data_IF_666577586289
#
_entry.id   IF_666577586289
#
_cell.length_a   1.000
_cell.length_b   1.000
_cell.length_c   1.000
_cell.angle_alpha   90.00
_cell.angle_beta   90.00
_cell.angle_gamma   90.00
#
_symmetry.space_group_name_H-M   'P 1'
#
loop_
_entity.id
_entity.type
_entity.pdbx_description
1 polymer ?
#
# COMPACT_ATOMS: atom_id res chain seq x y z
N UNK A 1 4.18 -1.51 40.02
CA UNK A 1 3.25 -1.39 39.16
C UNK A 1 3.76 -0.61 37.50
N UNK A 2 4.22 -0.83 36.99
CA UNK A 2 4.81 -0.24 35.87
C UNK A 2 3.33 0.36 35.15
N UNK A 3 3.10 2.02 34.62
CA UNK A 3 2.15 2.30 34.23
C UNK A 3 2.31 2.09 32.61
N UNK A 4 1.67 0.73 31.92
CA UNK A 4 1.68 0.57 30.83
C UNK A 4 0.82 1.57 30.29
N UNK A 5 1.45 2.59 29.77
CA UNK A 5 1.16 3.74 28.64
C UNK A 5 0.16 3.15 27.69
N UNK A 6 -1.00 2.85 27.58
CA UNK A 6 -1.44 2.33 26.48
C UNK A 6 -1.09 3.36 25.37
N UNK A 7 -0.11 2.81 24.66
CA UNK A 7 0.68 3.18 23.74
C UNK A 7 -0.78 4.07 22.55
N UNK A 8 -0.71 5.20 22.58
CA UNK A 8 -1.61 6.34 22.10
C UNK A 8 -1.58 6.75 20.60
N UNK A 9 -1.56 5.31 19.29
CA UNK A 9 -1.12 5.37 18.26
C UNK A 9 -2.17 6.83 17.54
N UNK A 10 -1.43 7.53 17.61
CA UNK A 10 -2.00 9.19 17.03
C UNK A 10 -2.93 8.88 15.43
N UNK A 11 -3.94 8.91 15.41
CA UNK A 11 -4.45 8.43 14.32
C UNK A 11 -4.25 9.91 13.51
N UNK A 12 -3.67 9.29 12.73
CA UNK A 12 -3.17 10.74 11.30
C UNK A 12 -5.03 11.43 11.07
N UNK A 13 -4.75 12.78 10.74
CA UNK A 13 -6.54 13.36 9.96
C UNK A 13 -6.71 12.60 9.15
N UNK A 14 -8.11 11.95 8.89
CA UNK A 14 -8.27 11.05 8.00
C UNK A 14 -8.39 12.13 6.51
N UNK A 15 -8.58 13.52 6.49
CA UNK A 15 -8.48 13.84 4.55
C UNK A 15 -7.28 14.03 4.79
N UNK A 16 -6.15 14.26 5.52
CA UNK A 16 -4.64 14.12 5.30
C UNK A 16 -4.48 12.46 4.75
N UNK A 17 -4.59 11.62 5.65
CA UNK A 17 -4.47 10.26 5.07
C UNK A 17 -4.52 9.81 3.64
N UNK A 18 -6.69 9.98 3.77
CA UNK A 18 -7.25 9.90 1.83
C UNK A 18 -6.15 11.11 1.30
N UNK A 19 -5.80 12.04 1.60
CA UNK A 19 -5.06 12.72 0.42
C UNK A 19 -3.55 12.20 0.10
N UNK A 20 -2.76 11.53 0.86
CA UNK A 20 -1.73 10.97 0.99
C UNK A 20 -1.42 9.75 0.08
N UNK A 21 -2.58 9.05 0.43
CA UNK A 21 -2.91 7.92 -0.51
C UNK A 21 -3.09 8.44 -1.43
N UNK A 22 -4.30 9.03 -1.92
CA UNK A 22 -4.45 10.01 -3.17
C UNK A 22 -3.13 10.13 -3.84
N UNK A 23 -2.36 11.09 -3.79
CA UNK A 23 -0.95 11.13 -3.98
C UNK A 23 -0.27 10.41 -4.64
N UNK A 24 0.41 9.45 -3.66
CA UNK A 24 0.97 8.59 -3.55
C UNK A 24 0.52 7.35 -4.63
N UNK A 25 -1.09 6.70 -5.03
CA UNK A 25 -1.40 6.20 -5.69
C UNK A 25 -1.66 6.45 -7.27
N UNK A 26 -1.79 8.18 -7.50
CA UNK A 26 -1.61 8.64 -8.62
C UNK A 26 -0.22 8.49 -9.05
N UNK A 27 0.86 8.82 -8.34
CA UNK A 27 2.18 8.33 -8.37
C UNK A 27 2.29 7.14 -9.24
N UNK A 28 2.01 5.88 -8.32
CA UNK A 28 2.39 4.73 -8.72
C UNK A 28 1.27 4.63 -10.20
N UNK A 29 0.45 5.42 -10.45
CA UNK A 29 -0.31 4.80 -11.85
C UNK A 29 0.45 5.41 -12.47
N UNK A 30 1.14 6.75 -12.41
CA UNK A 30 2.10 7.62 -13.50
C UNK A 30 3.57 6.51 -13.50
N UNK A 31 3.78 5.93 -12.73
CA UNK A 31 4.84 5.72 -12.55
C UNK A 31 4.73 4.15 -11.74
N UNK A 32 4.37 2.79 -11.84
CA UNK A 32 4.35 1.50 -12.08
C UNK A 32 5.13 0.81 -11.25
N UNK A 33 6.39 1.26 -11.15
CA UNK A 33 7.83 0.89 -10.67
C UNK A 33 7.49 1.41 -9.52
N UNK A 34 7.11 2.32 -9.15
CA UNK A 34 6.98 2.71 -7.58
C UNK A 34 5.93 1.66 -6.80
N UNK A 35 6.51 1.45 -5.44
CA UNK A 35 5.91 0.98 -4.32
C UNK A 35 5.60 1.80 -3.54
N UNK A 36 4.34 1.27 -2.64
CA UNK A 36 4.34 2.11 -1.08
C UNK A 36 4.42 1.05 -0.12
N UNK A 37 4.90 1.71 0.75
CA UNK A 37 4.95 1.41 2.63
C UNK A 37 4.57 2.48 3.43
N UNK A 38 3.86 1.73 4.05
CA UNK A 38 3.63 2.39 5.89
C UNK A 38 4.80 2.01 6.77
N UNK A 39 5.17 3.32 7.58
CA UNK A 39 6.23 2.71 8.58
C UNK A 39 5.55 3.68 9.67
N UNK A 40 5.90 3.44 10.71
CA UNK A 40 6.05 3.92 12.26
C UNK A 40 7.61 4.93 12.20
N UNK A 41 7.62 6.49 12.09
CA UNK A 41 8.86 6.68 12.60
C UNK A 41 9.46 6.31 14.48
N UNK A 42 10.42 6.70 14.43
CA UNK A 42 11.07 6.68 16.02
C UNK A 42 10.25 7.46 17.07
N UNK A 43 9.21 8.32 16.64
CA UNK A 43 8.52 9.50 17.36
C UNK A 43 7.18 9.06 17.12
N UNK A 44 6.81 7.96 16.84
CA UNK A 44 5.50 7.16 17.02
C UNK A 44 4.64 7.92 15.31
N UNK A 45 4.79 8.56 14.85
CA UNK A 45 4.08 9.48 13.63
C UNK A 45 4.11 7.87 12.44
N UNK A 46 3.03 8.28 12.10
CA UNK A 46 2.49 7.43 10.65
C UNK A 46 3.23 8.05 9.44
N UNK A 47 4.12 7.42 8.59
CA UNK A 47 4.54 7.52 7.19
C UNK A 47 4.00 6.86 6.32
N UNK A 48 3.30 7.48 5.30
CA UNK A 48 3.53 6.52 3.62
C UNK A 48 4.94 7.21 3.16
N UNK A 49 5.32 6.13 2.11
CA UNK A 49 6.55 6.24 1.79
C UNK A 49 6.25 5.65 0.06
N UNK A 50 6.21 6.48 -1.16
CA UNK A 50 6.39 5.47 -2.07
C UNK A 50 7.52 5.80 -2.81
N UNK A 51 8.07 4.84 -2.67
CA UNK A 51 9.68 4.70 -3.52
C UNK A 51 9.78 3.59 -4.58
N UNK A 52 11.06 3.62 -5.53
CA UNK A 52 11.11 2.68 -6.31
C UNK A 52 12.24 1.90 -5.81
N UNK A 53 12.16 0.70 -5.79
CA UNK A 53 12.89 -0.16 -5.01
C UNK A 53 14.37 -0.01 -5.77
N UNK A 54 15.00 0.09 -6.88
CA UNK A 54 15.98 0.18 -8.15
C UNK A 54 16.36 1.28 -8.12
N UNK A 55 16.25 2.72 -7.70
CA UNK A 55 16.55 4.22 -7.52
C UNK A 55 16.68 4.49 -6.11
N UNK A 56 17.67 5.07 -5.44
CA UNK A 56 17.52 5.22 -4.17
C UNK A 56 16.52 6.72 -4.33
N UNK A 57 15.15 6.91 -5.12
CA UNK A 57 13.87 7.55 -5.01
C UNK A 57 13.18 7.25 -3.82
N UNK A 58 12.74 8.00 -2.86
CA UNK A 58 11.79 8.12 -1.38
C UNK A 58 11.26 9.51 -1.78
N UNK A 59 9.72 9.58 -1.83
CA UNK A 59 8.84 10.22 -1.63
C UNK A 59 8.20 10.23 0.08
N UNK A 60 8.37 10.80 0.65
CA UNK A 60 7.59 10.36 2.10
C UNK A 60 6.47 11.55 2.35
N UNK A 61 5.37 10.83 2.77
CA UNK A 61 4.68 11.76 3.28
C UNK A 61 4.37 11.36 4.71
N UNK A 62 4.80 12.64 5.60
CA UNK A 62 4.56 12.67 6.97
C UNK A 62 2.83 12.69 7.05
N UNK A 63 1.92 12.18 7.60
CA UNK A 63 0.80 12.12 8.26
C UNK A 63 -0.13 13.06 8.88
N UNK A 64 0.79 14.11 9.44
CA UNK A 64 0.65 15.34 10.55
C UNK A 64 0.91 16.29 9.37
N UNK A 65 2.65 16.49 8.89
CA UNK A 65 2.92 17.86 8.57
C UNK A 65 3.32 17.88 7.02
N UNK A 66 3.95 17.19 6.32
CA UNK A 66 4.49 17.60 5.15
C UNK A 66 4.56 15.97 4.25
N UNK A 67 4.75 16.71 3.08
CA UNK A 67 5.52 15.41 2.22
C UNK A 67 6.89 15.70 1.52
N UNK A 68 7.96 14.97 1.54
CA UNK A 68 9.13 15.51 1.70
C UNK A 68 9.78 14.77 0.56
N UNK A 69 10.65 15.16 -0.40
CA UNK A 69 11.71 14.22 -1.24
C UNK A 69 12.59 14.81 -1.64
N UNK A 70 13.52 14.01 -2.23
CA UNK A 70 15.25 14.53 -2.72
C UNK A 70 14.71 15.61 -4.25
N UNK A 71 15.85 16.38 -4.54
CA UNK A 71 15.89 16.58 -5.88
C UNK A 71 16.81 16.27 -6.27
N UNK A 72 16.91 15.55 -7.96
CA UNK A 72 18.56 15.94 -8.70
C UNK A 72 19.03 16.04 -7.94
N UNK A 73 19.34 17.02 -7.53
CA UNK A 73 20.72 17.65 -7.25
C UNK A 73 20.80 17.47 -5.51
N UNK A 74 20.13 16.32 -4.92
CA UNK A 74 20.23 16.13 -3.57
C UNK A 74 19.46 17.42 -2.72
N UNK A 75 19.12 18.37 -3.12
CA UNK A 75 18.43 18.98 -2.17
C UNK A 75 17.02 18.88 -1.65
N UNK A 76 16.71 18.71 -0.39
CA UNK A 76 15.10 18.20 0.45
C UNK A 76 14.32 19.54 -0.49
N UNK A 77 12.79 18.71 -0.42
CA UNK A 77 11.66 19.89 -0.76
C UNK A 77 10.71 19.22 0.06
N UNK A 78 10.23 20.50 0.87
CA UNK A 78 9.07 20.40 1.27
C UNK A 78 7.44 20.82 0.78
N UNK A 79 6.69 19.96 0.68
CA UNK A 79 5.19 20.41 0.60
C UNK A 79 4.30 20.78 1.89
N UNK A 80 4.06 21.33 2.37
CA UNK A 80 3.48 21.16 3.52
C UNK A 80 1.55 21.54 2.99
N UNK A 81 1.04 20.41 4.47
CA UNK A 81 -0.54 20.02 3.67
C UNK A 81 -1.65 21.14 3.25
N UNK A 82 -1.26 22.46 4.30
CA UNK A 82 -1.86 23.66 3.49
C UNK A 82 -1.70 24.20 2.11
N UNK A 83 -0.68 23.68 1.62
CA UNK A 83 -0.30 23.99 0.01
C UNK A 83 -0.81 23.03 -0.92
N UNK A 84 -0.77 21.88 -0.13
CA UNK A 84 -1.39 20.57 -1.30
C UNK A 84 -3.12 20.57 -0.97
N UNK A 85 -3.90 20.95 0.14
CA UNK A 85 -5.09 21.49 0.19
C UNK A 85 -5.60 22.66 -0.72
N UNK A 86 -4.72 23.56 -0.20
CA UNK A 86 -5.05 24.55 -1.52
C UNK A 86 -4.39 24.36 -2.94
N UNK A 87 -4.66 23.16 -3.15
CA UNK A 87 -3.63 22.87 -4.87
C UNK A 87 -4.55 21.71 -5.15
N UNK A 88 -4.68 21.15 -6.44
CA UNK A 88 -5.30 20.55 -7.25
C UNK A 88 -4.72 19.43 -6.83
N UNK A 89 -5.30 18.01 -6.88
CA UNK A 89 -3.99 16.55 -7.04
C UNK A 89 -3.07 16.40 -7.93
N UNK A 90 -3.56 16.71 -9.63
CA UNK A 90 -2.49 16.66 -10.55
C UNK A 90 -1.57 17.99 -10.38
N UNK A 91 -1.86 18.72 -9.79
CA UNK A 91 -0.66 20.01 -9.63
C UNK A 91 0.19 19.68 -8.40
N UNK A 92 -0.35 18.85 -7.82
CA UNK A 92 0.85 18.39 -6.59
C UNK A 92 1.34 17.25 -7.10
N UNK A 93 0.69 16.31 -7.81
CA UNK A 93 1.45 14.82 -8.57
C UNK A 93 2.95 15.53 -9.58
N UNK A 94 2.02 16.74 -10.23
CA UNK A 94 3.09 17.11 -11.47
C UNK A 94 4.17 17.76 -10.19
N UNK A 95 4.12 18.27 -9.14
CA UNK A 95 5.27 19.37 -8.65
C UNK A 95 5.97 18.07 -8.10
N UNK A 96 5.66 17.42 -7.57
CA UNK A 96 6.34 16.04 -7.06
C UNK A 96 7.46 15.23 -8.62
N UNK A 97 6.28 15.09 -9.55
CA UNK A 97 7.26 14.04 -10.74
C UNK A 97 8.47 15.06 -11.07
N UNK A 98 8.90 16.97 -10.99
CA UNK A 98 9.27 17.75 -11.76
C UNK A 98 10.56 17.91 -10.87
N UNK A 99 9.96 17.87 -9.30
CA UNK A 99 11.16 17.86 -8.48
C UNK A 99 12.01 16.40 -8.29
N UNK A 100 11.28 15.18 -8.37
CA UNK A 100 12.04 14.06 -8.22
C UNK A 100 12.87 13.47 -9.79
N UNK A 101 12.64 14.17 -10.21
CA UNK A 101 12.90 13.80 -12.32
C UNK A 101 12.30 12.52 -12.41
N UNK A 102 11.59 12.01 -11.76
CA UNK A 102 10.84 10.47 -12.27
C UNK A 102 10.46 10.49 -14.07
N UNK A 103 10.72 11.59 -14.48
CA UNK A 103 10.48 11.71 -15.98
C UNK A 103 9.19 11.67 -16.75
N UNK A 104 8.75 11.03 -17.78
CA UNK A 104 7.31 11.47 -17.95
C UNK A 104 6.57 10.29 -17.55
N UNK A 105 5.11 10.41 -17.23
CA UNK A 105 4.60 8.91 -17.18
C UNK A 105 4.26 8.20 -18.09
N UNK A 106 4.04 7.03 -17.46
CA UNK A 106 3.94 6.09 -18.37
C UNK A 106 2.64 5.98 -18.54
N UNK A 107 1.95 6.01 -19.85
CA UNK A 107 0.75 6.00 -19.68
C UNK A 107 -0.18 4.78 -20.49
N UNK A 108 0.98 3.59 -20.44
CA UNK A 108 0.84 2.55 -19.99
C UNK A 108 0.17 1.93 -19.04
N UNK A 109 0.61 2.43 -18.17
CA UNK A 109 -0.11 1.93 -17.04
C UNK A 109 -1.57 2.28 -16.65
N UNK A 110 -2.42 2.79 -17.89
CA UNK A 110 -3.71 2.76 -18.15
C UNK A 110 -4.67 1.13 -17.93
N UNK A 111 -3.69 0.13 -17.94
CA UNK A 111 -3.84 -1.13 -17.65
C UNK A 111 -3.80 -1.34 -16.02
N UNK A 112 -4.31 -1.04 -15.17
CA UNK A 112 -3.96 -1.54 -13.66
C UNK A 112 -3.52 -3.01 -13.48
N UNK A 113 -4.75 -3.92 -14.45
CA UNK A 113 -4.49 -5.19 -14.38
C UNK A 113 -2.89 -5.55 -14.27
N UNK A 114 -2.20 -5.40 -15.15
CA UNK A 114 -0.30 -6.08 -15.29
C UNK A 114 -0.01 -5.25 -13.82
N UNK A 115 -0.21 -4.87 -13.22
CA UNK A 115 0.47 -4.03 -12.01
C UNK A 115 -0.85 -4.25 -10.54
N UNK A 116 -0.63 -5.20 -9.80
CA UNK A 116 -1.15 -6.01 -9.00
C UNK A 116 -1.61 -4.98 -7.95
N UNK A 117 -0.58 -4.06 -7.67
CA UNK A 117 -0.16 -2.79 -6.35
C UNK A 117 -0.85 -1.83 -6.82
N UNK A 118 -0.55 -1.87 -7.91
CA UNK A 118 -1.17 -0.47 -8.11
C UNK A 118 -2.68 -0.34 -8.26
N UNK A 119 -2.96 -1.61 -8.61
CA UNK A 119 -4.63 -1.97 -8.72
C UNK A 119 -4.62 -1.62 -7.20
N UNK A 120 -4.47 -2.52 -6.13
CA UNK A 120 -4.77 -2.55 -4.76
C UNK A 120 -4.79 -1.61 -4.01
N UNK A 121 -3.43 -0.22 -4.49
CA UNK A 121 -3.35 1.28 -4.07
C UNK A 121 -4.83 2.00 -4.53
N UNK A 122 -5.01 2.28 -5.53
CA UNK A 122 -6.42 2.40 -6.45
C UNK A 122 -7.73 2.00 -5.52
N UNK A 123 -7.77 0.45 -4.71
CA UNK A 123 -8.88 0.45 -3.81
C UNK A 123 -9.09 0.86 -2.48
N UNK A 124 -7.66 0.99 -1.97
CA UNK A 124 -7.28 1.56 -0.71
C UNK A 124 -7.20 3.33 -0.56
N UNK A 125 -7.16 3.76 -2.08
CA UNK A 125 -7.13 5.42 -1.99
C UNK A 125 -8.88 5.91 -2.35
N UNK A 126 -9.56 4.85 -2.72
CA UNK A 126 -10.88 4.76 -2.88
C UNK A 126 -11.86 5.06 -1.55
N UNK A 127 -11.21 4.02 -0.85
CA UNK A 127 -11.93 3.24 0.19
C UNK A 127 -11.95 4.29 1.23
N UNK A 128 -10.57 4.97 1.50
CA UNK A 128 -10.14 6.16 2.41
C UNK A 128 -10.89 7.31 1.93
N UNK A 129 -11.02 8.04 0.87
CA UNK A 129 -11.69 8.87 0.24
C UNK A 129 -13.42 8.66 0.75
N UNK A 130 -13.91 7.76 0.30
CA UNK A 130 -15.31 7.66 0.63
C UNK A 130 -15.18 7.54 2.33
N UNK A 131 -14.25 7.36 2.97
CA UNK A 131 -14.59 7.16 4.25
C UNK A 131 -14.02 8.60 5.25
N UNK A 132 -13.59 9.19 4.15
CA UNK A 132 -13.07 10.73 4.88
C UNK A 132 -14.82 11.03 5.63
N UNK A 133 -15.79 10.73 5.07
CA UNK A 133 -16.75 11.70 5.51
C UNK A 133 -17.85 10.84 6.86
N UNK A 134 -17.11 9.40 6.89
CA UNK A 134 -18.05 8.20 8.07
C UNK A 134 -17.56 8.50 9.23
N UNK A 135 -18.72 8.47 9.88
CA UNK A 135 -18.20 8.86 11.64
C UNK A 135 -16.89 7.66 12.05
N UNK A 136 -17.54 6.27 11.54
CA UNK A 136 -16.92 5.43 11.72
C UNK A 136 -14.76 5.37 11.68
N UNK A 137 -14.58 5.98 11.04
CA UNK A 137 -13.28 6.34 10.52
C UNK A 137 -12.56 5.12 9.89
N UNK A 138 -12.09 5.60 8.95
CA UNK A 138 -11.38 4.40 7.77
C UNK A 138 -9.82 4.65 8.12
N UNK A 139 -9.11 4.08 8.36
CA UNK A 139 -7.42 3.45 8.22
C UNK A 139 -7.48 2.44 7.27
N UNK A 140 -5.73 2.40 7.00
CA UNK A 140 -5.13 1.17 6.69
C UNK A 140 -3.74 0.99 7.27
N UNK A 141 -3.38 -0.27 7.76
CA UNK A 141 -1.82 0.10 7.66
C UNK A 141 -1.25 -1.00 7.43
N UNK A 142 0.02 -1.50 6.88
CA UNK A 142 0.61 -2.62 6.54
C UNK A 142 0.26 -3.73 7.68
N UNK A 143 0.26 -4.83 6.78
CA UNK A 143 0.64 -6.51 7.64
C UNK A 143 1.72 -6.59 8.24
N UNK A 144 2.41 -7.34 9.40
CA UNK A 144 3.68 -7.34 9.40
C UNK A 144 3.87 -8.54 9.52
N UNK A 145 4.35 -9.22 8.64
CA UNK A 145 4.98 -10.92 9.27
C UNK A 145 6.89 -10.68 8.86
N UNK A 146 7.39 -11.75 9.54
CA UNK A 146 8.24 -12.11 9.64
C UNK A 146 8.40 -13.70 9.48
N UNK A 147 9.24 -13.78 8.89
CA UNK A 147 9.48 -15.58 8.77
C UNK A 147 10.71 -16.03 9.74
N UNK A 148 11.33 -15.52 10.32
CA UNK A 148 12.35 -15.54 11.58
C UNK A 148 11.96 -14.98 12.99
N UNK A 149 10.76 -14.28 13.18
CA UNK A 149 10.50 -13.94 14.38
C UNK A 149 8.49 -14.19 14.06
N UNK A 150 7.77 -15.36 14.20
CA UNK A 150 6.85 -15.22 14.21
C UNK A 150 6.00 -14.83 15.23
N UNK A 151 6.32 -14.18 16.44
CA UNK A 151 5.55 -13.18 17.41
C UNK A 151 5.74 -11.84 16.81
N UNK A 152 6.22 -11.31 15.88
CA UNK A 152 6.16 -9.94 15.15
C UNK A 152 5.08 -9.95 14.06
N UNK A 153 4.96 -11.41 13.51
CA UNK A 153 3.80 -11.41 12.33
C UNK A 153 2.52 -11.10 12.98
N UNK A 154 1.88 -10.50 12.33
CA UNK A 154 0.15 -9.68 12.60
C UNK A 154 -0.68 -11.74 12.69
N UNK A 155 -0.55 -12.53 13.23
CA UNK A 155 -1.10 -13.94 12.71
C UNK A 155 -2.31 -14.05 13.20
N UNK A 156 -2.86 -13.63 14.78
CA UNK A 156 -3.80 -12.96 15.29
C UNK A 156 -4.85 -12.54 14.60
N UNK A 157 -4.16 -11.61 14.11
CA UNK A 157 -4.85 -10.51 12.51
C UNK A 157 -5.37 -11.44 11.67
N UNK A 158 -4.75 -12.24 10.67
CA UNK A 158 -4.74 -12.79 9.76
C UNK A 158 -5.98 -14.02 9.86
N UNK A 159 -5.91 -14.62 11.38
CA UNK A 159 -6.82 -15.89 11.74
C UNK A 159 -8.37 -14.67 11.46
N UNK A 160 -8.65 -13.67 11.67
CA UNK A 160 -10.10 -13.41 11.56
C UNK A 160 -10.47 -13.26 10.23
N UNK A 161 -10.22 -13.45 9.04
CA UNK A 161 -10.16 -13.68 7.54
C UNK A 161 -10.19 -14.87 6.74
N UNK A 162 -11.00 -14.95 6.14
CA UNK A 162 -11.01 -16.28 5.25
C UNK A 162 -10.23 -16.31 4.06
N UNK A 163 -9.77 -17.64 4.24
CA UNK A 163 -8.16 -18.02 2.87
C UNK A 163 -6.85 -17.28 3.81
N UNK A 164 -6.79 -17.35 5.10
CA UNK A 164 -5.82 -17.06 5.72
C UNK A 164 -4.61 -17.82 5.44
N UNK A 165 -4.77 -19.27 5.09
CA UNK A 165 -3.65 -20.45 4.66
C UNK A 165 -3.06 -19.65 3.46
N UNK A 166 -4.08 -19.39 2.28
CA UNK A 166 -3.48 -18.95 1.25
C UNK A 166 -2.76 -16.97 1.48
N UNK A 167 -3.42 -16.38 2.24
CA UNK A 167 -2.74 -15.14 2.15
C UNK A 167 -1.26 -15.22 3.40
N UNK A 168 -1.10 -16.32 3.78
CA UNK A 168 0.54 -16.49 5.07
C UNK A 168 0.80 -17.22 3.28
N UNK A 169 0.42 -18.14 2.96
CA UNK A 169 1.32 -18.74 1.61
C UNK A 169 1.75 -17.49 0.63
N UNK A 170 0.96 -16.70 0.46
CA UNK A 170 1.51 -16.08 -0.46
C UNK A 170 3.04 -14.65 0.42
N UNK A 171 2.39 -14.66 1.49
CA UNK A 171 3.01 -13.98 2.26
C UNK A 171 4.86 -14.15 2.03
N UNK A 172 4.60 -15.22 2.37
CA UNK A 172 6.17 -15.94 2.68
C UNK A 172 6.69 -16.14 1.59
N UNK A 173 5.56 -16.57 0.71
CA UNK A 173 6.06 -16.84 -1.01
C UNK A 173 7.20 -15.40 -1.44
N UNK A 174 5.95 -14.24 -1.03
CA UNK A 174 6.69 -12.96 -1.60
C UNK A 174 8.19 -12.42 -1.11
N UNK A 175 8.02 -12.65 0.06
CA UNK A 175 8.92 -12.58 1.11
C UNK A 175 10.39 -13.31 1.17
N UNK A 176 10.73 -14.39 1.04
CA UNK A 176 11.58 -15.74 0.63
C UNK A 176 12.08 -15.00 -0.86
N UNK A 177 11.44 -14.64 -1.92
CA UNK A 177 11.49 -14.40 -3.13
C UNK A 177 12.28 -12.95 -2.78
N UNK A 178 11.97 -12.22 -2.44
CA UNK A 178 12.40 -10.76 -2.15
C UNK A 178 13.85 -10.98 -1.32
N UNK A 179 14.19 -11.59 -0.36
CA UNK A 179 15.12 -11.67 0.63
C UNK A 179 16.32 -12.42 -0.56
N UNK A 180 15.62 -14.01 -1.60
CA UNK A 180 16.78 -14.09 -2.29
C UNK A 180 16.96 -13.03 -3.10
N UNK A 181 16.48 -11.88 -3.55
CA UNK A 181 16.67 -10.66 -4.45
C UNK A 181 17.79 -9.84 -4.11
N UNK A 182 18.14 -10.11 -2.45
CA UNK A 182 19.06 -8.96 -2.22
C UNK A 182 18.30 -7.95 -1.70
N UNK A 183 16.97 -7.90 -1.57
CA UNK A 183 15.99 -6.57 -1.12
C UNK A 183 16.47 -5.96 0.28
N UNK A 184 17.13 -4.82 0.60
CA UNK A 184 17.45 -4.23 1.78
C UNK A 184 16.39 -3.33 2.33
N UNK A 185 14.79 -3.37 2.00
CA UNK A 185 14.03 -2.39 2.10
C UNK A 185 12.38 -3.31 1.71
N UNK A 186 10.95 -3.02 3.01
CA UNK A 186 10.48 -4.13 2.81
C UNK A 186 9.08 -2.99 1.91
N UNK A 187 8.85 -3.39 0.88
CA UNK A 187 7.33 -3.19 0.24
C UNK A 187 6.38 -3.92 1.20
N UNK A 188 5.53 -3.83 2.14
CA UNK A 188 4.42 -4.45 2.89
C UNK A 188 3.27 -4.95 1.39
N UNK A 189 3.56 -6.47 1.18
CA UNK A 189 2.72 -6.80 0.49
C UNK A 189 1.07 -6.65 0.39
N UNK A 190 0.53 -6.93 1.77
CA UNK A 190 -0.68 -6.99 2.01
C UNK A 190 -0.95 -5.86 3.44
N UNK A 191 -2.06 -5.67 2.90
CA UNK A 191 -2.82 -3.64 4.05
C UNK A 191 -3.69 -4.41 4.56
N UNK A 192 -4.00 -3.68 6.42
CA UNK A 192 -5.30 -4.31 6.77
C UNK A 192 -6.14 -3.28 6.74
N UNK A 193 -7.07 -2.91 6.30
CA UNK A 193 -8.21 -1.89 6.37
C UNK A 193 -9.01 -2.38 7.23
N UNK A 194 -9.12 -0.67 8.48
CA UNK A 194 -9.52 -0.59 9.69
C UNK A 194 -10.81 0.56 9.16
N UNK A 195 -12.48 0.20 9.55
CA UNK A 195 -12.93 0.42 10.07
C UNK A 195 -13.67 0.80 11.67
N UNK A 196 -13.78 2.10 12.25
CA UNK A 196 -14.05 2.25 14.27
C UNK A 196 -12.71 1.27 14.66
N UNK A 197 -11.42 0.94 14.43
CA UNK A 197 -10.27 0.00 14.71
C UNK A 197 -10.51 -1.42 14.49
N UNK A 198 -11.81 -1.46 13.73
CA UNK A 198 -11.77 -2.95 13.73
C UNK A 198 -11.40 -3.71 12.39
N UNK A 199 -10.77 -4.84 12.30
CA UNK A 199 -10.37 -5.24 11.03
C UNK A 199 -11.44 -5.52 9.82
N UNK A 200 -11.36 -5.10 8.68
CA UNK A 200 -12.51 -5.07 8.47
C UNK A 200 -12.41 -6.09 6.47
N UNK A 201 -11.25 -5.70 5.93
CA UNK A 201 -10.41 -6.18 4.76
C UNK A 201 -8.80 -6.42 5.10
N UNK A 202 -8.08 -7.97 4.13
CA UNK A 202 -7.02 -7.47 4.02
C UNK A 202 -6.73 -7.24 2.51
N UNK A 203 -6.25 -6.80 1.93
CA UNK A 203 -6.02 -6.61 0.51
C UNK A 203 -4.07 -6.92 0.20
N UNK A 204 -4.36 -7.93 -0.58
CA UNK A 204 -2.80 -8.61 -0.95
C UNK A 204 -2.52 -7.39 -2.51
N UNK A 205 -1.25 -6.73 -2.18
CA UNK A 205 -0.65 -6.08 -3.41
C UNK A 205 0.00 -6.94 -4.55
N UNK A 206 0.59 -7.92 -4.03
CA UNK A 206 1.14 -8.66 -4.61
C UNK A 206 -0.07 -9.29 -6.07
N UNK A 207 -1.21 -9.36 -5.52
CA UNK A 207 -1.98 -11.04 -6.64
C UNK A 207 -3.25 -10.16 -6.81
N UNK A 208 -3.37 -8.84 -6.29
CA UNK A 208 -4.69 -8.20 -6.07
C UNK A 208 -5.59 -8.46 -5.70
N UNK A 209 -5.67 -9.14 -4.82
CA UNK A 209 -6.93 -9.89 -4.10
C UNK A 209 -7.29 -9.05 -2.77
N UNK A 210 -8.59 -8.89 -1.90
CA UNK A 210 -9.11 -8.40 -1.17
C UNK A 210 -9.57 -9.40 -0.12
N UNK A 211 -9.13 -9.96 1.13
CA UNK A 211 -10.01 -10.98 2.08
C UNK A 211 -10.68 -10.44 3.40
N UNK A 212 -11.99 -10.87 2.76
CA UNK A 212 -13.05 -10.07 3.83
C UNK A 212 -13.49 -11.34 5.10
N UNK A 213 -13.88 -11.09 6.04
CA UNK A 213 -14.21 -12.53 7.00
C UNK A 213 -15.06 -13.52 6.26
N UNK A 214 -15.76 -12.87 5.58
CA UNK A 214 -16.78 -14.17 4.72
C UNK A 214 -16.13 -14.11 3.34
N UNK A 215 -15.13 -13.46 2.14
CA UNK A 215 -15.58 -13.80 0.93
C UNK A 215 -14.21 -13.10 0.65
N UNK A 216 -13.54 -13.74 -0.74
CA UNK A 216 -12.28 -13.32 -1.01
C UNK A 216 -12.63 -12.65 -2.44
N UNK A 217 -12.07 -11.90 -2.45
CA UNK A 217 -12.97 -10.54 -3.82
C UNK A 217 -11.30 -10.09 -4.66
N UNK A 218 -11.35 -10.68 -5.84
CA UNK A 218 -10.55 -10.27 -7.26
C UNK A 218 -10.74 -8.59 -6.91
N UNK A 219 -9.67 -7.75 -6.97
CA UNK A 219 -9.89 -6.48 -6.58
C UNK A 219 -10.03 -5.80 -8.20
N UNK A 220 -9.38 -6.57 -9.08
CA UNK A 220 -9.24 -6.21 -10.40
C UNK A 220 -10.77 -6.29 -10.96
N UNK A 221 -12.26 -6.81 -10.23
CA UNK A 221 -13.08 -6.51 -10.80
C UNK A 221 -13.82 -5.01 -10.38
N UNK A 222 -13.58 -4.84 -9.43
CA UNK A 222 -13.98 -4.28 -8.72
C UNK A 222 -13.82 -2.58 -9.39
N UNK A 223 -14.71 -1.49 -9.85
CA UNK A 223 -14.37 -0.19 -10.53
C UNK A 223 -14.33 0.93 -9.06
N UNK A 224 -13.63 1.80 -9.84
CA UNK A 224 -13.37 2.86 -8.88
C UNK A 224 -15.05 3.60 -8.36
N UNK A 225 -15.96 3.16 -9.15
CA UNK A 225 -17.25 3.68 -8.19
C UNK A 225 -17.63 3.01 -7.22
N UNK A 226 -17.72 1.46 -7.38
CA UNK A 226 -17.82 0.30 -6.75
C UNK A 226 -17.42 -0.33 -5.43
N UNK A 227 -15.99 -0.26 -5.72
CA UNK A 227 -14.87 -1.05 -4.72
C UNK A 227 -15.43 -0.73 -3.17
N UNK A 228 -16.08 0.76 -2.49
CA UNK A 228 -16.22 0.71 -1.58
C UNK A 228 -17.70 -0.33 -1.49
N UNK A 229 -18.70 0.33 -2.02
CA UNK A 229 -19.97 -0.94 -1.89
C UNK A 229 -19.85 -2.41 -1.80
N UNK A 230 -18.86 -2.58 -2.74
CA UNK A 230 -18.08 -4.12 -3.07
C UNK A 230 -17.76 -4.83 -2.08
N UNK A 231 -16.97 -4.28 -1.53
CA UNK A 231 -15.85 -4.53 -0.36
C UNK A 231 -17.16 -4.36 0.66
N UNK A 232 -17.57 -3.51 1.06
CA UNK A 232 -18.47 -3.38 2.24
C UNK A 232 -19.60 -4.46 2.05
N UNK A 233 -20.49 -4.31 1.05
CA UNK A 233 -21.42 -5.55 1.00
C UNK A 233 -20.75 -7.05 1.18
N UNK A 234 -19.40 -7.34 1.29
CA UNK A 234 -18.51 -8.37 1.33
C UNK A 234 -18.47 -8.17 2.27
N UNK A 235 -18.40 -7.24 3.38
CA UNK A 235 -17.76 -7.23 4.90
C UNK A 235 -19.81 -7.72 5.61
N UNK A 236 -20.75 -7.56 4.53
CA UNK A 236 -21.70 -7.41 5.55
C UNK A 236 -22.57 -8.56 5.53
N UNK A 237 -22.19 -9.40 4.03
CA UNK A 237 -23.37 -10.53 4.02
C UNK A 237 -22.72 -11.82 4.38
N UNK A 238 -23.86 -12.56 4.81
CA UNK A 238 -23.24 -13.47 6.02
C UNK A 238 -24.35 -14.27 5.30
N UNK A 239 -23.86 -15.12 4.44
CA UNK A 239 -24.00 -16.38 3.79
C UNK A 239 -23.17 -17.60 4.50
N UNK A 240 -23.43 -19.32 4.43
CA UNK A 240 -22.46 -20.47 4.58
C UNK A 240 -22.30 -20.41 3.47
N UNK A 241 -20.94 -20.54 2.98
CA UNK A 241 -20.38 -21.19 1.34
C UNK A 241 -20.46 -22.93 1.65
N UNK A 242 -20.95 -22.89 0.25
CA UNK A 242 -20.67 -24.25 -0.58
C UNK A 242 -19.03 -24.42 -0.27
N UNK A 243 -18.90 -25.91 -0.18
CA UNK A 243 -17.43 -26.84 -0.11
C UNK A 243 -17.08 -26.56 -1.30
N UNK A 244 -17.83 -26.40 -2.58
CA UNK A 244 -17.54 -26.37 -4.01
C UNK A 244 -16.11 -25.35 -4.75
N UNK A 245 -15.84 -24.41 -4.06
CA UNK A 245 -15.30 -22.85 -4.42
C UNK A 245 -13.85 -23.23 -4.49
N UNK A 246 -13.52 -24.37 -3.46
CA UNK A 246 -12.03 -23.99 -3.15
C UNK A 246 -11.40 -24.21 -4.89
N UNK A 247 -11.81 -24.88 -5.68
CA UNK A 247 -11.49 -26.11 -6.81
C UNK A 247 -11.71 -24.80 -7.49
N UNK A 248 -12.33 -23.81 -7.66
CA UNK A 248 -12.00 -22.79 -8.52
C UNK A 248 -11.45 -21.41 -8.21
N UNK A 249 -10.93 -21.16 -7.16
CA UNK A 249 -10.15 -20.42 -6.19
C UNK A 249 -8.75 -20.78 -6.73
N UNK A 250 -8.27 -21.71 -6.37
CA UNK A 250 -6.83 -22.26 -7.40
C UNK A 250 -7.26 -21.97 -8.42
N UNK A 251 -7.79 -21.98 -9.55
CA UNK A 251 -7.74 -21.45 -10.77
C UNK A 251 -7.45 -20.12 -10.93
N UNK A 252 -8.16 -18.92 -9.90
CA UNK A 252 -8.42 -17.84 -9.84
C UNK A 252 -6.83 -17.61 -9.44
N UNK A 253 -6.48 -17.62 -8.42
CA UNK A 253 -4.94 -17.34 -8.10
C UNK A 253 -3.88 -17.52 -9.18
N UNK A 254 -3.65 -18.65 -9.55
CA UNK A 254 -3.16 -19.55 -10.91
C UNK A 254 -2.98 -18.46 -11.80
N UNK A 255 -4.57 -17.96 -12.12
CA UNK A 255 -4.84 -17.08 -13.38
C UNK A 255 -4.30 -15.63 -12.93
N UNK A 256 -4.38 -15.17 -11.87
CA UNK A 256 -4.02 -13.88 -11.32
C UNK A 256 -1.89 -14.16 -11.51
N UNK A 257 -1.35 -14.96 -11.01
CA UNK A 257 -0.18 -15.07 -10.84
C UNK A 257 0.58 -15.44 -12.46
N UNK A 258 -0.54 -15.55 -13.79
CA UNK A 258 0.11 -15.85 -14.86
C UNK A 258 -0.02 -14.52 -15.88
N UNK A 259 -0.74 -13.25 -15.12
CA UNK A 259 -0.96 -12.40 -15.91
C UNK A 259 0.35 -11.15 -14.93
N UNK A 260 1.01 -11.62 -13.89
CA UNK A 260 1.91 -10.58 -13.06
C UNK A 260 3.58 -10.84 -13.65
N UNK A 261 3.50 -12.01 -14.56
CA UNK A 261 4.68 -12.22 -14.97
C UNK A 261 4.95 -11.52 -16.59
N UNK A 262 4.14 -10.94 -16.90
CA UNK A 262 4.53 -9.98 -18.34
C UNK A 262 4.97 -8.57 -17.97
N UNK A 263 6.31 -8.44 -18.08
CA UNK A 263 7.20 -7.09 -17.70
C UNK A 263 8.33 -6.95 -17.70
N UNK A 264 8.93 -7.74 -19.02
CA UNK A 264 10.35 -7.79 -19.32
C UNK A 264 10.60 -6.26 -19.74
N UNK A 265 10.40 -4.87 -19.15
CA UNK A 265 11.06 -3.71 -19.43
C UNK A 265 12.28 -4.11 -19.94
N UNK A 266 13.15 -3.08 -20.62
CA UNK A 266 14.45 -3.34 -21.08
C UNK A 266 15.09 -2.74 -19.76
N UNK A 267 16.44 -2.27 -19.23
CA UNK A 267 16.91 -1.48 -18.28
C UNK A 267 16.78 -0.43 -18.70
N UNK A 268 16.69 0.28 -18.28
CA UNK A 268 17.46 2.34 -18.27
C UNK A 268 18.94 2.12 -18.02
N UNK A 269 19.86 3.09 -18.29
CA UNK A 269 21.09 2.48 -18.04
C UNK A 269 20.93 3.39 -16.52
N UNK A 270 21.93 2.20 -15.56
CA UNK A 270 21.74 2.37 -14.34
C UNK A 270 22.30 4.38 -13.97
N UNK A 271 21.60 4.91 -12.89
CA UNK A 271 22.31 5.80 -11.79
C UNK A 271 23.33 5.95 -11.45
N UNK A 272 24.30 6.46 -11.59
CA UNK A 272 25.47 5.86 -10.01
C UNK A 272 24.75 6.13 -8.64
N UNK A 273 25.28 4.90 -8.22
CA UNK A 273 25.12 4.55 -6.51
C UNK A 273 25.61 5.78 -5.83
N UNK A 274 24.02 6.11 -5.21
CA UNK A 274 24.80 7.37 -3.95
C UNK A 274 24.67 6.54 -2.95
N UNK A 275 26.42 6.53 -2.60
CA UNK A 275 26.69 6.06 -1.08
C UNK A 275 26.84 6.74 -0.17
N UNK A 276 26.38 7.02 1.13
CA UNK A 276 26.39 7.40 2.44
C UNK A 276 25.04 8.46 2.53
N UNK A 277 24.36 8.02 3.64
CA UNK A 277 23.34 8.53 4.20
C UNK A 277 23.22 7.96 5.24
N UNK A 278 24.34 8.41 6.62
CA UNK A 278 23.94 7.47 7.96
C UNK A 278 22.41 8.14 8.93
N UNK A 279 21.81 7.15 9.65
CA UNK A 279 20.78 7.87 10.03
C UNK A 279 20.94 8.83 11.28
N UNK A 280 19.87 9.76 10.59
CA UNK A 280 19.78 10.84 11.18
C UNK A 280 19.27 10.70 12.95
N UNK A 281 20.47 11.16 13.54
CA UNK A 281 20.53 11.40 14.95
C UNK A 281 20.19 12.61 15.30
N UNK A 282 19.05 12.98 15.68
CA UNK A 282 19.28 14.44 16.57
C UNK A 282 17.57 14.46 17.28
#
# INVERSE_FOLDING_TARGET
MEDVEVEEYRFADRHVSARAWSIATELCLRHPELRITGVINEERVPLLIAHDERTDLRIQFDLVAWILYLKPDGAPEYIYWDQVFASGLDTVVKRIESGTGLGEPCWGARFPDDYPHVRTYQVISELLRAGVHDSDGWQVRPVTASPHDPDTTDDALLDLFHGRDHLRSDLVEDLERRLDAGATHYAEPVWVLYRALEPVALLNSVTAVGYTRHHIVPLSKMTRRTAVFDLLAATQQNPPIPQDEEGNFSALVARARRNGNVGRHRPRPRARPYADLDPLDD
#
